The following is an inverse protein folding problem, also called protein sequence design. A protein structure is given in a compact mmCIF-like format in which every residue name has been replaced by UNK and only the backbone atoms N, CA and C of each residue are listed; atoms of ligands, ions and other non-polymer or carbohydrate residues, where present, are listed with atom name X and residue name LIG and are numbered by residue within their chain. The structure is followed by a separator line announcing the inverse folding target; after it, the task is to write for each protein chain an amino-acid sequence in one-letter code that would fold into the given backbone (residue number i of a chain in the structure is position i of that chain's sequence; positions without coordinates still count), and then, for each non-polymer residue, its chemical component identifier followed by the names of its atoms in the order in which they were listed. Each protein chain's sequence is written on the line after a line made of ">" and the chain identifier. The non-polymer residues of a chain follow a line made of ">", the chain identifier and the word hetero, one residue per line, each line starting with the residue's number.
data_IF_832524920690
#
_entry.id   IF_832524920690
#
_cell.length_a   1.000
_cell.length_b   1.000
_cell.length_c   1.000
_cell.angle_alpha   90.00
_cell.angle_beta   90.00
_cell.angle_gamma   90.00
#
_symmetry.space_group_name_H-M   'P 1'
#
loop_
_entity.id
_entity.type
_entity.pdbx_description
1 polymer ?
#
# COMPACT_ATOMS: atom_id res chain seq x y z
N UNK A 1 28.83 21.15 -34.72
CA UNK A 1 28.26 20.73 -33.91
C UNK A 1 28.19 19.00 -33.87
N UNK A 2 28.39 18.26 -33.13
CA UNK A 2 29.11 16.89 -32.46
C UNK A 2 27.73 16.40 -32.18
N UNK A 3 26.92 15.22 -33.26
CA UNK A 3 26.14 14.41 -32.76
C UNK A 3 26.25 13.36 -31.45
N UNK A 4 25.63 13.66 -30.66
CA UNK A 4 25.69 12.87 -29.63
C UNK A 4 25.01 11.36 -29.54
N UNK A 5 26.04 10.35 -29.38
CA UNK A 5 25.89 8.85 -29.33
C UNK A 5 24.44 8.31 -28.73
N UNK A 6 23.80 7.56 -29.40
CA UNK A 6 22.62 7.11 -29.27
C UNK A 6 22.35 6.18 -27.93
N UNK A 7 21.81 6.40 -27.10
CA UNK A 7 21.23 5.85 -25.89
C UNK A 7 21.66 4.68 -25.98
N UNK A 8 21.99 3.71 -25.12
CA UNK A 8 22.17 2.14 -24.89
C UNK A 8 21.22 1.67 -24.58
N UNK A 9 20.60 0.18 -25.40
CA UNK A 9 19.33 0.01 -24.47
C UNK A 9 19.91 -0.91 -23.33
N UNK A 10 18.97 -0.77 -22.59
CA UNK A 10 19.03 -1.61 -21.29
C UNK A 10 19.46 -2.80 -21.51
N UNK A 11 20.08 -3.28 -20.71
CA UNK A 11 20.73 -4.74 -20.79
C UNK A 11 19.68 -5.60 -20.07
N UNK A 12 19.23 -6.70 -21.38
CA UNK A 12 18.35 -7.56 -20.72
C UNK A 12 19.02 -8.21 -19.29
N UNK A 13 18.06 -8.55 -18.62
CA UNK A 13 18.51 -9.16 -17.28
C UNK A 13 19.10 -10.97 -17.26
N UNK A 14 20.18 -11.20 -17.10
CA UNK A 14 20.91 -12.35 -16.66
C UNK A 14 20.06 -13.51 -16.45
N UNK A 15 20.45 -14.50 -17.33
CA UNK A 15 19.34 -15.96 -16.67
C UNK A 15 19.75 -16.24 -15.76
N UNK A 16 20.02 -15.66 -14.88
CA UNK A 16 19.70 -15.96 -13.38
C UNK A 16 18.84 -15.22 -12.70
N UNK A 17 19.31 -14.10 -13.15
CA UNK A 17 17.97 -13.23 -12.49
C UNK A 17 16.36 -13.40 -13.09
N UNK A 18 16.42 -13.58 -14.22
CA UNK A 18 15.07 -14.06 -14.50
C UNK A 18 14.11 -14.90 -14.49
N UNK A 19 15.31 -15.98 -13.51
CA UNK A 19 14.58 -17.17 -13.08
C UNK A 19 14.15 -16.80 -11.35
N UNK A 20 15.13 -15.73 -11.27
CA UNK A 20 14.76 -15.11 -9.67
C UNK A 20 13.68 -14.32 -9.77
N UNK A 21 13.75 -13.35 -10.56
CA UNK A 21 11.66 -12.74 -10.74
C UNK A 21 10.78 -13.62 -10.70
N UNK A 22 10.96 -14.76 -11.63
CA UNK A 22 9.76 -15.87 -11.22
C UNK A 22 9.16 -16.88 -10.79
N UNK A 23 10.53 -17.10 -9.70
CA UNK A 23 10.23 -17.33 -8.61
C UNK A 23 9.58 -16.79 -7.54
N UNK A 24 9.89 -15.34 -7.11
CA UNK A 24 9.59 -14.30 -6.51
C UNK A 24 7.87 -13.84 -7.00
N UNK A 25 7.51 -13.68 -7.94
CA UNK A 25 6.53 -14.54 -8.96
C UNK A 25 5.30 -14.97 -8.41
N UNK A 26 5.89 -15.99 -8.08
CA UNK A 26 5.06 -17.11 -8.36
C UNK A 26 4.48 -17.10 -6.76
N UNK A 27 6.01 -16.67 -6.06
CA UNK A 27 5.42 -16.98 -4.35
C UNK A 27 4.51 -15.77 -3.92
N UNK A 28 4.69 -14.29 -5.17
CA UNK A 28 3.80 -13.57 -4.33
C UNK A 28 2.85 -13.92 -4.58
N UNK A 29 2.34 -14.53 -5.67
CA UNK A 29 1.28 -14.92 -6.18
C UNK A 29 -0.03 -15.72 -5.08
N UNK A 30 1.05 -17.30 -4.84
CA UNK A 30 0.70 -18.04 -3.94
C UNK A 30 0.45 -17.95 -2.49
N UNK A 31 1.20 -16.82 -2.28
CA UNK A 31 1.53 -16.40 -0.66
C UNK A 31 0.34 -15.83 -0.21
N UNK A 32 0.05 -14.33 -1.48
CA UNK A 32 -1.03 -13.88 -1.21
C UNK A 32 -2.54 -14.51 -1.12
N UNK A 33 -2.83 -15.70 -2.35
CA UNK A 33 -3.83 -16.62 -2.32
C UNK A 33 -4.31 -17.41 -0.99
N UNK A 34 -2.75 -18.21 -0.94
CA UNK A 34 -2.99 -19.41 0.66
C UNK A 34 -2.14 -18.85 1.83
N UNK A 35 -1.87 -18.00 1.95
CA UNK A 35 -1.24 -17.56 3.07
C UNK A 35 0.37 -18.43 2.72
N UNK A 36 1.18 -18.13 3.84
CA UNK A 36 2.49 -18.84 4.01
C UNK A 36 2.38 -20.23 4.74
N UNK A 37 1.59 -20.59 5.51
CA UNK A 37 1.55 -21.34 5.86
C UNK A 37 0.70 -22.59 4.74
N UNK A 38 -0.38 -22.12 3.99
CA UNK A 38 -0.54 -22.77 2.77
C UNK A 38 -0.37 -22.67 1.51
N UNK A 39 0.93 -22.91 1.78
CA UNK A 39 1.90 -22.49 0.40
C UNK A 39 3.57 -23.37 0.73
N UNK A 40 3.94 -24.26 -0.18
CA UNK A 40 4.59 -25.16 -0.36
C UNK A 40 5.47 -24.59 -0.85
N UNK A 41 7.21 -24.97 -1.10
CA UNK A 41 8.37 -24.75 -1.88
C UNK A 41 7.88 -25.60 -2.98
N UNK A 42 7.55 -26.26 -3.45
CA UNK A 42 7.38 -27.39 -4.04
C UNK A 42 6.03 -27.17 -5.17
N UNK A 43 5.13 -25.92 -4.45
CA UNK A 43 3.83 -25.49 -5.40
C UNK A 43 4.74 -23.99 -5.86
N UNK A 44 5.46 -23.78 -5.32
CA UNK A 44 6.07 -22.16 -6.00
C UNK A 44 7.30 -22.85 -7.08
N UNK A 45 7.72 -23.82 -7.16
CA UNK A 45 8.99 -24.47 -8.30
C UNK A 45 8.08 -24.68 -9.34
N UNK A 46 7.01 -25.51 -8.66
CA UNK A 46 6.00 -25.78 -9.72
C UNK A 46 5.22 -24.74 -11.07
N UNK A 47 4.92 -23.60 -10.21
CA UNK A 47 4.06 -22.49 -10.57
C UNK A 47 5.16 -21.33 -11.32
N UNK A 48 6.75 -21.59 -11.04
CA UNK A 48 7.69 -20.81 -11.46
C UNK A 48 8.52 -21.20 -12.92
N UNK A 49 7.35 -22.80 -13.08
CA UNK A 49 7.87 -23.93 -13.90
C UNK A 49 9.83 -24.12 -14.02
N UNK A 50 10.06 -24.05 -12.78
CA UNK A 50 11.49 -24.62 -12.37
C UNK A 50 11.68 -25.81 -11.52
N UNK A 51 12.66 -26.74 -10.61
CA UNK A 51 12.75 -27.87 -10.07
C UNK A 51 12.96 -27.15 -8.93
N UNK A 52 13.10 -27.89 -7.57
CA UNK A 52 12.95 -27.60 -6.02
C UNK A 52 14.85 -27.61 -5.79
N UNK A 53 15.44 -28.03 -6.67
CA UNK A 53 16.98 -27.44 -6.82
C UNK A 53 17.40 -26.20 -6.81
N UNK A 54 16.48 -25.75 -8.08
CA UNK A 54 17.21 -24.62 -8.90
C UNK A 54 15.98 -23.38 -7.60
N UNK A 55 15.00 -23.44 -7.63
CA UNK A 55 14.41 -22.66 -6.52
C UNK A 55 15.50 -22.28 -5.00
N UNK A 56 15.80 -23.41 -4.35
CA UNK A 56 16.65 -23.30 -3.25
C UNK A 56 17.66 -22.76 -3.55
N UNK A 57 18.59 -22.75 -4.77
CA UNK A 57 19.88 -21.78 -5.33
C UNK A 57 19.67 -20.63 -5.34
N UNK A 58 18.30 -19.98 -5.82
CA UNK A 58 18.31 -18.47 -6.01
C UNK A 58 17.93 -18.22 -4.89
N UNK A 59 16.76 -18.56 -3.92
CA UNK A 59 16.11 -17.90 -3.04
C UNK A 59 16.11 -18.26 -1.48
N UNK A 60 17.11 -19.62 -1.46
CA UNK A 60 17.31 -20.53 -0.14
C UNK A 60 15.86 -21.29 0.09
N UNK A 61 15.74 -20.66 1.48
CA UNK A 61 14.16 -21.69 2.30
C UNK A 61 13.08 -20.80 1.61
N UNK A 62 11.90 -21.07 1.86
CA UNK A 62 10.95 -21.00 2.26
C UNK A 62 10.13 -19.48 3.09
N UNK A 63 10.80 -19.56 4.36
CA UNK A 63 11.29 -18.10 4.72
C UNK A 63 12.09 -17.18 4.54
N UNK A 64 12.84 -17.22 4.22
CA UNK A 64 14.00 -15.94 3.24
C UNK A 64 13.26 -15.84 1.68
N UNK A 65 12.76 -16.19 1.03
CA UNK A 65 11.89 -16.05 -0.08
C UNK A 65 10.61 -15.18 0.68
N UNK A 66 9.58 -15.73 1.31
CA UNK A 66 8.41 -15.30 2.20
C UNK A 66 9.07 -13.30 2.63
N UNK A 67 9.93 -13.15 3.17
CA UNK A 67 10.76 -12.19 3.93
C UNK A 67 11.14 -11.15 2.64
N UNK A 68 11.51 -11.90 1.28
CA UNK A 68 11.66 -11.22 -0.02
C UNK A 68 10.34 -10.86 -0.78
N UNK A 69 9.52 -11.52 -0.60
CA UNK A 69 8.16 -10.97 -1.03
C UNK A 69 7.68 -9.68 -0.28
N UNK A 70 8.12 -9.86 1.33
CA UNK A 70 6.92 -8.82 1.73
C UNK A 70 8.16 -7.57 1.66
N UNK A 71 9.21 -7.58 1.73
CA UNK A 71 10.24 -6.91 1.62
C UNK A 71 9.78 -5.82 0.06
N UNK A 72 9.86 -6.49 -0.80
CA UNK A 72 8.93 -5.90 -2.36
C UNK A 72 7.58 -5.48 -1.94
N UNK A 73 7.01 -5.85 -1.39
CA UNK A 73 5.37 -4.91 -1.25
C UNK A 73 5.75 -4.13 -0.49
N UNK A 74 6.61 -3.95 0.69
CA UNK A 74 6.57 -2.95 1.49
C UNK A 74 7.33 -1.67 0.76
N UNK A 75 8.30 -2.02 -0.08
CA UNK A 75 9.04 -1.23 -1.00
C UNK A 75 8.00 -0.54 -1.98
N UNK A 76 7.34 -1.10 -2.01
CA UNK A 76 5.73 -1.03 -3.91
C UNK A 76 5.16 0.24 -3.03
N UNK A 77 4.82 -0.16 -1.30
CA UNK A 77 3.86 1.08 -1.18
C UNK A 77 4.98 1.93 -0.52
N UNK A 78 6.15 1.74 0.07
CA UNK A 78 6.87 3.01 0.67
C UNK A 78 6.97 4.34 -0.67
N UNK A 79 7.45 3.69 -2.26
CA UNK A 79 7.60 4.45 -3.13
C UNK A 79 5.79 5.34 -3.84
N UNK A 80 4.86 4.64 -3.36
CA UNK A 80 3.92 5.12 -3.53
C UNK A 80 3.29 6.14 -2.90
N UNK A 81 3.27 6.04 -1.75
CA UNK A 81 2.79 6.83 -0.14
C UNK A 81 4.69 7.91 -0.39
N UNK A 82 5.79 7.89 -0.76
CA UNK A 82 6.24 9.10 -0.46
C UNK A 82 6.09 10.09 -1.92
N UNK A 83 5.82 9.70 -3.17
CA UNK A 83 5.04 10.18 -4.15
C UNK A 83 3.81 11.30 -3.58
N UNK A 84 3.06 10.33 -3.53
CA UNK A 84 1.32 10.81 -2.48
C UNK A 84 1.92 11.88 -1.66
N UNK A 85 2.80 11.62 -0.84
CA UNK A 85 3.19 12.28 0.06
C UNK A 85 3.33 14.13 -0.02
N UNK A 86 4.42 13.73 -1.19
CA UNK A 86 5.42 14.87 -2.32
C UNK A 86 4.43 16.19 -2.30
N UNK A 87 3.36 15.37 -3.44
CA UNK A 87 2.03 15.83 -3.76
C UNK A 87 1.20 16.24 -3.01
N UNK A 88 0.84 15.76 -1.54
CA UNK A 88 0.53 16.37 -0.45
C UNK A 88 0.67 17.38 0.47
N UNK A 89 2.13 17.69 0.08
CA UNK A 89 3.04 18.58 1.40
C UNK A 89 3.00 20.08 0.03
N UNK A 90 2.69 19.72 -1.09
CA UNK A 90 2.50 21.13 -2.33
C UNK A 90 1.32 21.24 -2.14
N UNK A 91 0.38 20.70 -2.18
CA UNK A 91 -1.33 20.73 -2.31
C UNK A 91 -2.16 21.34 -1.05
N UNK A 92 -1.70 20.79 -0.07
CA UNK A 92 -2.04 20.81 1.62
C UNK A 92 -2.16 22.67 2.10
N UNK A 93 -1.07 23.49 1.65
CA UNK A 93 -1.18 25.04 2.07
C UNK A 93 -2.26 25.76 1.34
N UNK A 94 -2.65 25.06 -0.11
CA UNK A 94 -3.75 25.80 -0.66
C UNK A 94 -4.75 25.25 -0.88
N UNK A 95 -5.25 24.23 -0.32
CA UNK A 95 -6.63 23.56 -0.90
C UNK A 95 -6.20 22.03 0.13
N UNK A 96 -6.30 21.70 1.51
CA UNK A 96 -6.17 20.77 2.04
C UNK A 96 -7.13 19.80 1.83
N UNK A 97 -8.04 20.03 1.90
CA UNK A 97 -9.36 19.01 1.76
C UNK A 97 -8.68 17.81 -0.07
N UNK A 98 -8.44 18.71 -1.24
CA UNK A 98 -8.20 18.17 -2.16
C UNK A 98 -6.38 17.30 -1.94
N UNK A 99 -5.82 17.72 -1.27
CA UNK A 99 -4.74 17.37 -0.98
C UNK A 99 -4.71 15.57 -0.23
N UNK A 100 -5.41 15.86 0.69
CA UNK A 100 -6.36 14.49 1.43
C UNK A 100 -6.69 13.46 0.52
N UNK A 101 -7.80 13.95 -0.16
CA UNK A 101 -8.09 13.16 -1.11
C UNK A 101 -7.89 12.76 -2.26
N UNK A 102 -6.97 13.65 -2.80
CA UNK A 102 -5.75 12.74 -3.65
C UNK A 102 -4.44 11.65 -3.24
N UNK A 103 -4.43 11.98 -1.55
CA UNK A 103 -2.98 10.60 -0.95
C UNK A 103 -3.95 9.54 -0.92
N UNK A 104 -5.57 9.57 -0.58
CA UNK A 104 -6.69 8.53 -0.63
C UNK A 104 -6.84 8.22 -1.72
N UNK A 105 -6.77 8.69 -2.78
CA UNK A 105 -7.16 8.11 -4.11
C UNK A 105 -5.54 7.40 -4.56
N UNK A 106 -4.67 7.96 -4.57
CA UNK A 106 -3.54 7.57 -4.87
C UNK A 106 -3.04 6.00 -4.07
N UNK A 107 -3.41 6.18 -2.94
CA UNK A 107 -3.45 4.74 -2.07
C UNK A 107 -4.36 3.70 -2.66
N UNK A 108 -5.85 4.47 -2.98
CA UNK A 108 -6.56 3.31 -3.91
C UNK A 108 -6.44 2.54 -4.83
N UNK A 109 -6.00 3.46 -5.78
CA UNK A 109 -4.98 3.34 -6.66
C UNK A 109 -4.46 2.03 -6.96
N UNK A 110 -3.33 2.28 -6.13
CA UNK A 110 -2.03 1.32 -6.45
C UNK A 110 -2.69 0.15 -5.29
N UNK A 111 -3.68 0.06 -4.59
CA UNK A 111 -4.18 -1.07 -4.32
C UNK A 111 -4.85 -1.87 -5.43
N UNK A 112 -5.62 -1.10 -5.72
CA UNK A 112 -6.66 -1.57 -6.79
C UNK A 112 -5.29 -2.72 -8.12
N UNK A 113 -4.54 -1.61 -8.46
CA UNK A 113 -3.16 -2.50 -9.29
C UNK A 113 -2.57 -3.56 -8.91
N UNK A 114 -1.93 -3.08 -7.34
CA UNK A 114 -1.29 -4.31 -6.88
C UNK A 114 -1.99 -5.22 -5.84
N UNK A 115 -3.12 -5.98 -6.44
CA UNK A 115 -3.71 -6.33 -5.84
C UNK A 115 -3.55 -7.69 -4.46
N UNK A 116 -2.46 -8.26 -4.93
CA UNK A 116 -1.06 -8.61 -4.19
C UNK A 116 -0.74 -8.31 -3.24
N UNK A 117 -0.40 -6.91 -2.70
CA UNK A 117 -0.13 -6.31 -1.25
C UNK A 117 -0.98 -6.18 -0.11
N UNK A 118 -1.97 -5.90 -0.98
CA UNK A 118 -3.33 -5.46 0.41
C UNK A 118 -3.60 -7.04 1.09
N UNK A 119 -3.33 -8.34 -0.17
CA UNK A 119 -3.64 -9.35 0.10
C UNK A 119 -2.81 -10.09 1.10
N UNK A 120 -1.43 -9.38 0.68
CA UNK A 120 -0.36 -10.36 1.69
C UNK A 120 -0.67 -9.46 3.36
N UNK A 121 -0.40 -8.73 3.50
CA UNK A 121 -1.05 -7.95 4.57
C UNK A 121 -2.06 -8.26 5.21
N UNK A 122 -3.29 -8.62 4.67
CA UNK A 122 -4.74 -8.84 5.36
C UNK A 122 -4.18 -10.44 6.07
N UNK A 123 -3.81 -11.12 5.12
CA UNK A 123 -3.34 -12.92 5.73
C UNK A 123 -2.37 -12.47 7.04
N UNK A 124 -1.88 -11.84 6.86
CA UNK A 124 -0.52 -11.28 7.86
C UNK A 124 -1.16 -10.81 9.12
N UNK A 125 -2.35 -10.29 9.15
CA UNK A 125 -2.93 -9.74 10.36
C UNK A 125 -3.93 -10.72 10.59
N UNK A 126 -4.20 -11.86 10.31
CA UNK A 126 -5.08 -12.88 9.73
C UNK A 126 -4.49 -14.06 10.90
N UNK A 127 -3.59 -14.11 11.48
CA UNK A 127 -1.95 -14.60 12.14
C UNK A 127 -0.98 -15.59 11.22
N UNK A 128 -1.41 -15.37 10.02
CA UNK A 128 -0.78 -16.22 9.25
C UNK A 128 0.99 -16.23 9.17
N UNK A 129 1.61 -16.85 9.20
CA UNK A 129 3.09 -16.30 8.99
C UNK A 129 3.78 -15.59 10.73
N UNK A 130 3.12 -16.36 11.76
CA UNK A 130 3.35 -15.71 13.12
C UNK A 130 4.78 -15.64 13.89
N UNK A 131 5.71 -16.32 12.96
CA UNK A 131 7.08 -16.24 13.23
C UNK A 131 7.90 -14.95 12.18
N UNK A 132 6.66 -14.86 11.42
CA UNK A 132 6.90 -13.21 11.30
C UNK A 132 6.82 -11.59 11.51
N UNK A 133 6.49 -11.51 12.61
CA UNK A 133 5.78 -10.70 13.76
C UNK A 133 6.36 -9.40 13.51
N UNK A 134 7.76 -9.06 13.39
CA UNK A 134 8.57 -8.23 13.32
C UNK A 134 8.50 -7.69 12.25
N UNK A 135 7.40 -7.74 11.08
CA UNK A 135 7.42 -7.15 9.70
C UNK A 135 6.52 -5.95 9.59
N UNK A 136 5.61 -6.09 10.84
CA UNK A 136 4.62 -5.15 10.99
C UNK A 136 5.29 -3.71 11.53
N UNK A 137 5.78 -4.20 12.32
CA UNK A 137 6.22 -2.97 13.20
C UNK A 137 7.76 -2.46 12.60
N UNK A 138 8.44 -3.29 11.35
CA UNK A 138 9.47 -2.58 10.58
C UNK A 138 8.73 -2.24 9.45
N UNK A 139 8.15 -2.85 8.87
CA UNK A 139 7.48 -1.78 7.33
C UNK A 139 6.09 -1.05 7.74
N UNK A 140 5.25 -1.63 8.57
CA UNK A 140 3.79 -1.28 7.98
C UNK A 140 3.77 0.23 9.12
N UNK A 141 4.42 0.58 10.42
CA UNK A 141 4.52 1.05 11.35
C UNK A 141 5.41 2.40 11.06
N UNK A 142 6.33 2.47 10.17
CA UNK A 142 6.81 3.40 9.77
C UNK A 142 6.20 4.30 8.75
N UNK A 143 5.46 3.50 7.71
CA UNK A 143 4.45 4.38 6.87
C UNK A 143 3.59 5.01 7.61
N UNK A 144 2.65 4.31 8.37
CA UNK A 144 1.86 4.77 9.00
C UNK A 144 1.99 5.98 9.90
N UNK A 145 3.23 5.85 10.82
CA UNK A 145 4.01 7.18 11.20
C UNK A 145 4.18 8.27 10.50
N UNK A 146 4.92 7.97 9.15
CA UNK A 146 5.39 9.14 7.68
C UNK A 146 4.05 9.61 7.47
N UNK A 147 2.79 9.08 7.36
CA UNK A 147 1.60 10.14 6.76
C UNK A 147 1.38 10.72 8.15
N UNK A 148 1.10 9.94 8.65
CA UNK A 148 0.47 10.70 10.48
C UNK A 148 1.12 11.95 10.72
N UNK A 149 2.00 11.97 10.78
CA UNK A 149 3.19 12.74 11.01
C UNK A 149 3.39 14.69 9.95
N UNK A 150 2.97 13.70 8.86
CA UNK A 150 2.74 14.64 7.32
C UNK A 150 1.43 15.41 7.47
N UNK A 151 0.75 14.54 7.36
CA UNK A 151 -0.99 14.98 7.60
C UNK A 151 -1.25 15.92 8.58
N UNK A 152 -0.85 15.21 10.13
CA UNK A 152 -0.64 15.85 11.76
C UNK A 152 -0.18 17.26 11.19
N UNK A 153 1.19 17.82 10.75
CA UNK A 153 1.78 18.68 10.68
C UNK A 153 0.93 20.00 9.46
N UNK A 154 0.45 19.06 8.76
CA UNK A 154 -0.32 20.42 7.52
C UNK A 154 -1.70 21.01 8.62
N UNK A 155 -2.18 19.75 9.14
CA UNK A 155 -3.64 20.20 9.73
C UNK A 155 -3.32 21.44 10.52
N UNK A 156 -2.71 20.89 11.62
CA UNK A 156 -1.74 21.17 12.78
C UNK A 156 -1.87 23.53 12.02
N UNK A 157 -0.90 23.63 10.91
CA UNK A 157 -0.86 24.92 10.23
C UNK A 157 -1.84 25.64 9.87
N UNK A 158 -2.89 24.81 9.85
CA UNK A 158 -4.09 25.45 9.29
C UNK A 158 -5.22 27.01 10.24
N UNK A 159 -5.35 27.86 9.76
CA UNK A 159 -5.31 28.98 10.19
C UNK A 159 -6.72 29.12 11.53
N UNK A 160 -7.79 28.15 11.30
CA UNK A 160 -8.65 28.18 11.95
C UNK A 160 -9.74 26.94 12.28
N UNK A 161 -8.56 26.28 13.17
CA UNK A 161 -9.37 24.81 13.96
C UNK A 161 -9.85 25.14 14.65
N UNK A 162 -11.33 25.27 15.18
CA UNK A 162 -12.48 25.10 16.26
C UNK A 162 -12.93 23.54 16.48
N UNK A 163 -12.04 23.26 15.88
CA UNK A 163 -12.88 21.16 15.95
C UNK A 163 -11.95 20.66 17.18
N UNK A 164 -12.17 19.66 17.72
CA UNK A 164 -11.43 18.62 18.63
C UNK A 164 -10.31 18.26 17.62
N UNK A 165 -9.40 18.08 18.21
CA UNK A 165 -7.98 17.34 17.53
C UNK A 165 -8.42 15.96 17.07
N UNK A 166 -8.16 15.87 15.66
CA UNK A 166 -8.23 14.82 14.77
C UNK A 166 -7.72 13.96 15.10
N UNK A 167 -8.30 12.36 15.34
CA UNK A 167 -6.86 11.31 15.59
C UNK A 167 -6.83 10.67 13.83
N UNK A 168 -5.58 11.33 13.39
CA UNK A 168 -5.02 11.21 12.89
C UNK A 168 -4.18 9.62 12.26
N UNK A 169 -3.91 9.73 13.40
CA UNK A 169 -3.79 8.03 13.17
C UNK A 169 -4.51 7.02 13.08
N UNK A 170 -5.61 7.27 13.77
CA UNK A 170 -7.12 6.09 13.48
C UNK A 170 -7.76 6.38 12.46
N UNK A 171 -7.40 7.79 11.78
CA UNK A 171 -7.82 7.60 10.72
C UNK A 171 -7.15 7.17 9.37
N UNK A 172 -6.05 7.44 9.32
CA UNK A 172 -4.53 6.22 8.17
C UNK A 172 -5.34 5.12 8.89
N UNK A 173 -5.12 4.29 9.75
CA UNK A 173 -5.69 3.05 9.84
C UNK A 173 -6.78 2.27 9.25
N UNK A 174 -7.78 3.59 9.86
CA UNK A 174 -9.01 3.26 8.93
C UNK A 174 -9.04 3.28 7.42
N UNK A 175 -8.15 4.24 6.85
CA UNK A 175 -8.27 3.90 5.28
C UNK A 175 -7.42 2.55 4.79
N UNK A 176 -6.23 2.24 5.74
CA UNK A 176 -5.40 1.19 5.58
C UNK A 176 -6.62 -0.08 5.57
N UNK A 177 -7.31 -0.33 6.57
CA UNK A 177 -7.83 -1.59 6.58
C UNK A 177 -9.37 -1.32 5.44
N UNK A 178 -9.76 -0.31 5.47
CA UNK A 178 -10.98 -0.36 4.58
C UNK A 178 -10.91 -1.08 3.11
N UNK A 179 -9.52 0.10 2.63
CA UNK A 179 -9.12 0.36 1.45
C UNK A 179 -8.42 -1.68 1.21
N UNK A 180 -7.63 -2.13 2.46
CA UNK A 180 -7.17 -3.62 1.91
C UNK A 180 -8.39 -4.61 1.97
N UNK A 181 -9.29 -4.34 3.04
CA UNK A 181 -10.65 -5.23 2.96
C UNK A 181 -11.13 -5.15 1.76
N UNK A 182 -11.50 -4.11 0.94
CA UNK A 182 -12.46 -3.45 -0.15
C UNK A 182 -11.92 -4.54 -1.41
N UNK A 183 -10.51 -4.54 -1.45
CA UNK A 183 -9.39 -4.66 -2.37
C UNK A 183 -9.71 -6.03 -2.48
N UNK A 184 -9.72 -6.99 -1.74
CA UNK A 184 -9.80 -8.52 -0.96
C UNK A 184 -11.22 -8.56 -1.40
N UNK A 185 -12.46 -7.93 -1.51
CA UNK A 185 -14.19 -8.25 -1.87
C UNK A 185 -13.67 -8.17 -3.93
N UNK A 186 -15.04 -9.11 -3.54
CA UNK A 186 -15.52 -9.54 -5.66
C UNK A 186 -16.08 -8.26 -6.04
N UNK A 187 -16.31 -6.85 -5.34
CA UNK A 187 -17.03 -5.76 -5.56
C UNK A 187 -16.45 -5.09 -6.11
N UNK A 188 -15.82 -5.26 -7.34
CA UNK A 188 -14.92 -4.73 -8.23
C UNK A 188 -16.16 -3.32 -8.85
N UNK A 189 -17.50 -3.38 -8.81
CA UNK A 189 -18.03 -2.37 -9.61
C UNK A 189 -18.54 -1.47 -8.91
N UNK A 190 -18.53 -1.77 -7.77
CA UNK A 190 -18.59 -0.49 -6.57
C UNK A 190 -17.25 0.27 -6.07
N UNK A 191 -16.05 0.51 -6.65
CA UNK A 191 -15.39 1.07 -6.60
C UNK A 191 -15.43 2.49 -6.44
N UNK A 192 -15.98 3.10 -7.93
CA UNK A 192 -16.36 4.55 -7.26
C UNK A 192 -16.91 5.13 -6.57
N UNK A 193 -18.74 4.39 -5.80
CA UNK A 193 -19.11 4.58 -4.83
C UNK A 193 -18.39 4.60 -3.19
N UNK A 194 -16.89 3.37 -3.27
CA UNK A 194 -16.22 3.14 -1.95
C UNK A 194 -15.56 4.07 -1.92
N UNK A 195 -14.66 4.46 -3.51
CA UNK A 195 -14.00 5.43 -3.30
C UNK A 195 -14.74 7.28 -2.86
N UNK A 196 -15.42 7.30 -3.34
CA UNK A 196 -16.53 8.49 -2.84
C UNK A 196 -16.64 7.95 -1.44
N UNK A 197 -17.29 7.36 -0.82
CA UNK A 197 -17.31 7.17 0.15
C UNK A 197 -15.78 7.65 1.07
N UNK A 198 -14.83 6.97 1.17
CA UNK A 198 -13.53 7.11 1.68
C UNK A 198 -13.29 8.24 1.51
N UNK A 199 -13.20 9.07 0.77
CA UNK A 199 -13.20 10.61 0.60
C UNK A 199 -14.48 11.13 1.34
N UNK A 200 -15.33 11.11 1.55
CA UNK A 200 -16.19 12.03 2.42
C UNK A 200 -15.69 11.71 4.23
N UNK A 201 -15.27 10.43 4.27
CA UNK A 201 -15.33 9.89 5.66
C UNK A 201 -13.98 10.75 6.17
N UNK A 202 -12.73 10.77 5.73
CA UNK A 202 -11.64 11.02 5.84
C UNK A 202 -11.55 12.91 6.15
N UNK A 203 -12.70 13.32 4.94
CA UNK A 203 -13.17 14.76 4.95
C UNK A 203 -13.14 14.80 6.30
N UNK A 204 -14.46 14.41 6.63
CA UNK A 204 -15.10 14.62 8.31
C UNK A 204 -14.32 13.94 8.74
N UNK A 205 -13.52 13.08 9.44
CA UNK A 205 -12.78 13.05 10.72
C UNK A 205 -11.51 13.73 10.66
N UNK A 206 -11.37 14.23 9.57
CA UNK A 206 -10.05 15.59 9.66
C UNK A 206 -10.09 16.68 10.05
N UNK A 207 -11.88 16.99 9.87
CA UNK A 207 -13.05 18.27 9.82
C UNK A 207 -12.58 19.00 8.62
N UNK A 208 -12.35 18.77 7.53
CA UNK A 208 -11.96 19.98 6.19
C UNK A 208 -13.33 19.41 5.03
N UNK A 209 -14.08 18.56 5.88
CA UNK A 209 -15.85 18.62 5.32
C UNK A 209 -16.31 20.16 5.18
N UNK A 210 -17.20 20.02 4.52
CA UNK A 210 -18.21 21.36 4.55
C UNK A 210 -19.35 21.06 5.73
N UNK A 211 -18.91 22.23 6.64
CA UNK A 211 -20.03 22.10 7.53
C UNK A 211 -21.37 21.57 7.50
N UNK A 212 -22.14 20.72 7.42
CA UNK A 212 -23.55 20.21 7.61
C UNK A 212 -24.42 21.72 7.62
N UNK A 213 -25.14 22.13 6.34
CA UNK A 213 -25.66 23.69 6.60
C UNK A 213 -26.86 23.07 7.89
N UNK A 214 -26.72 24.41 8.55
CA UNK A 214 -27.14 24.30 10.56
C UNK A 214 -28.93 24.02 10.13
N UNK A 215 -29.38 23.26 10.37
CA UNK A 215 -30.70 22.98 10.13
C UNK A 215 -31.45 23.65 11.10
N UNK A 216 -32.08 24.65 10.96
CA UNK A 216 -32.12 26.16 11.79
C UNK A 216 -33.96 25.87 12.31
N UNK A 217 -34.21 24.47 12.96
CA UNK A 217 -35.28 24.15 13.23
C UNK A 217 -35.47 23.39 14.34
N UNK A 218 -35.41 23.64 15.45
CA UNK A 218 -36.15 23.56 16.70
C UNK A 218 -36.06 24.35 17.71
N UNK A 219 -37.14 25.54 17.27
CA UNK A 219 -37.43 26.89 18.32
C UNK A 219 -38.60 26.71 19.13
#
# INVERSE_FOLDING_TARGET
>A
MPESPPASPAAAPAPSDASRERIVAAATALFADHGYDGTSTRRIAAEAGLNMATVAYHVGGKPDLYREVMLRAHLAEQRVLADALQTFRTLAPTDPAAAVTGLVDRYLDFCLDQPHIPALWMRRWLADAAEFADLEASYVRPLIDSVRDTVGEALAALPDRSAAPADVEMTVWTVLWSTHGFCRSAVRAEVPRFRAHLRALVLRDLGLGTPAPNDPGHG
#
